data_IF_552501962269
#
_entry.id   IF_552501962269
#
_cell.length_a   1.000
_cell.length_b   1.000
_cell.length_c   1.000
_cell.angle_alpha   90.00
_cell.angle_beta   90.00
_cell.angle_gamma   90.00
#
_symmetry.space_group_name_H-M   'P 1'
#
loop_
_entity.id
_entity.type
_entity.pdbx_description
1 polymer ?
#
# COMPACT_ATOMS: atom_id res chain seq x y z
N UNK A 1 -2.22 17.62 14.30
CA UNK A 1 -1.64 16.98 12.83
C UNK A 1 -1.95 16.81 12.30
N UNK A 2 -0.97 16.92 11.03
CA UNK A 2 -1.39 16.57 9.48
C UNK A 2 -1.51 15.54 9.47
N UNK A 3 -3.13 15.56 8.23
CA UNK A 3 -3.26 14.07 8.28
C UNK A 3 -2.60 13.31 6.91
N UNK A 4 -2.64 11.82 6.83
CA UNK A 4 -2.59 11.09 5.22
C UNK A 4 -3.37 11.08 4.37
N UNK A 5 -3.21 11.35 2.97
CA UNK A 5 -4.23 11.70 1.77
C UNK A 5 -3.36 9.80 1.48
N UNK A 6 -4.00 8.74 1.22
CA UNK A 6 -3.90 7.29 0.20
C UNK A 6 -4.78 7.91 -0.82
N UNK A 7 -3.56 7.67 -1.89
CA UNK A 7 -4.65 7.41 -3.39
C UNK A 7 -4.23 5.76 -4.12
N UNK A 8 -5.53 5.07 -3.59
CA UNK A 8 -5.10 3.51 -4.51
C UNK A 8 -5.99 2.76 -4.71
N UNK A 9 -6.23 1.90 -4.67
CA UNK A 9 -7.24 0.54 -5.37
C UNK A 9 -7.88 0.19 -3.88
N UNK A 10 -8.68 -0.15 -4.29
CA UNK A 10 -9.74 -1.44 -3.16
C UNK A 10 -9.97 -2.78 -3.95
N UNK A 11 -10.10 -3.92 -3.02
CA UNK A 11 -9.92 -4.83 -3.61
C UNK A 11 -10.76 -5.93 -3.22
N UNK A 12 -11.81 -6.36 -3.42
CA UNK A 12 -12.63 -8.09 -2.88
C UNK A 12 -11.51 -9.23 -3.26
N UNK A 13 -10.91 -9.87 -1.83
CA UNK A 13 -10.11 -11.04 -2.07
C UNK A 13 -10.80 -12.09 -2.09
N UNK A 14 -11.07 -12.78 -2.91
CA UNK A 14 -11.64 -14.06 -2.62
C UNK A 14 -10.44 -15.14 -2.48
N UNK A 15 -10.42 -15.82 -1.37
CA UNK A 15 -8.94 -16.66 -0.90
C UNK A 15 -9.99 -18.20 -0.90
N UNK A 16 -9.52 -19.08 -2.08
CA UNK A 16 -10.04 -20.63 -2.02
C UNK A 16 -8.65 -21.11 -1.65
N UNK A 17 -9.10 -22.01 -0.28
CA UNK A 17 -8.18 -23.12 0.55
C UNK A 17 -8.41 -23.97 -0.44
N UNK A 18 -7.97 -25.20 -0.71
CA UNK A 18 -8.07 -26.37 -1.49
C UNK A 18 -6.98 -27.37 -1.18
N UNK A 19 -7.16 -28.82 -1.03
CA UNK A 19 -6.44 -30.08 -1.04
C UNK A 19 -6.27 -30.45 -2.40
N UNK A 20 -4.84 -30.08 -2.81
CA UNK A 20 -4.65 -30.38 -4.20
C UNK A 20 -4.95 -29.59 -5.31
N UNK A 21 -4.58 -29.78 -6.48
CA UNK A 21 -4.86 -29.46 -7.38
C UNK A 21 -6.48 -29.61 -8.15
N UNK A 22 -6.97 -27.84 -8.46
CA UNK A 22 -7.99 -27.98 -9.40
C UNK A 22 -8.58 -29.07 -9.85
N UNK A 23 -9.70 -29.75 -10.12
CA UNK A 23 -9.83 -30.77 -11.10
C UNK A 23 -10.69 -30.44 -11.89
N UNK A 24 -10.04 -31.05 -13.52
CA UNK A 24 -10.84 -30.57 -14.53
C UNK A 24 -11.99 -31.28 -14.80
N UNK A 25 -13.06 -30.71 -15.14
CA UNK A 25 -14.32 -30.79 -15.53
C UNK A 25 -14.88 -31.45 -14.37
N UNK A 26 -15.07 -30.98 -13.54
CA UNK A 26 -15.80 -31.44 -11.80
C UNK A 26 -15.58 -30.66 -11.39
N UNK A 27 -16.25 -30.39 -9.85
CA UNK A 27 -16.15 -29.60 -8.85
C UNK A 27 -14.84 -30.28 -7.64
N UNK A 28 -14.12 -28.86 -7.22
CA UNK A 28 -12.87 -28.99 -6.21
C UNK A 28 -13.70 -28.28 -5.26
N UNK A 29 -13.92 -29.42 -3.91
CA UNK A 29 -14.34 -28.36 -2.62
C UNK A 29 -12.83 -27.71 -2.21
N UNK A 30 -13.62 -26.36 -1.87
CA UNK A 30 -12.42 -25.42 -0.79
C UNK A 30 -13.52 -24.56 -0.21
N UNK A 31 -12.69 -24.01 0.87
CA UNK A 31 -12.56 -23.30 2.06
C UNK A 31 -12.44 -22.12 1.54
N UNK A 32 -13.84 -21.42 1.11
CA UNK A 32 -13.86 -19.85 0.84
C UNK A 32 -14.57 -18.78 1.53
N UNK A 33 -13.55 -17.60 1.31
CA UNK A 33 -13.59 -16.34 2.19
C UNK A 33 -13.46 -15.49 1.53
N UNK A 34 -14.71 -13.94 1.32
CA UNK A 34 -13.98 -12.90 0.96
C UNK A 34 -13.15 -12.21 2.31
N UNK A 35 -12.43 -11.32 1.66
CA UNK A 35 -11.52 -10.68 2.44
C UNK A 35 -11.35 -9.60 1.77
N UNK A 36 -11.14 -8.13 2.75
CA UNK A 36 -11.16 -6.65 1.92
C UNK A 36 -9.27 -6.56 1.67
N UNK A 37 -9.16 -6.17 0.60
CA UNK A 37 -8.10 -5.99 0.37
C UNK A 37 -7.95 -4.62 -0.40
N UNK A 38 -7.00 -4.79 -1.28
CA UNK A 38 -6.21 -3.69 -2.35
C UNK A 38 -5.18 -2.62 -1.63
N UNK A 39 -3.93 -2.85 -2.25
CA UNK A 39 -2.75 -1.91 -1.58
C UNK A 39 -3.07 -0.04 -0.61
N UNK A 40 -3.66 0.21 -2.06
CA UNK A 40 -4.18 1.93 -1.13
C UNK A 40 -4.85 1.46 -0.13
N UNK A 41 -5.81 0.95 0.36
CA UNK A 41 -6.77 0.22 1.22
C UNK A 41 -6.27 -0.14 2.21
N UNK A 42 -4.74 -1.08 2.24
CA UNK A 42 -4.92 -1.81 3.56
C UNK A 42 -3.36 -0.73 4.05
N UNK A 43 -2.70 -0.05 3.24
CA UNK A 43 -1.77 1.50 3.85
C UNK A 43 -2.63 2.32 4.43
N UNK A 44 -4.00 2.21 4.49
CA UNK A 44 -4.80 4.00 4.67
C UNK A 44 -4.87 2.80 5.81
N UNK A 45 -5.36 1.22 5.68
CA UNK A 45 -6.25 0.98 7.16
C UNK A 45 -4.63 0.66 8.14
N UNK A 46 -3.70 0.19 7.66
CA UNK A 46 -2.70 0.03 9.02
C UNK A 46 -2.08 1.54 9.39
N UNK A 47 -2.01 2.68 8.83
CA UNK A 47 -1.80 4.26 8.84
C UNK A 47 -2.96 4.69 10.08
N UNK A 48 -3.81 4.19 9.92
CA UNK A 48 -4.99 4.50 10.73
C UNK A 48 -4.84 3.72 12.00
N UNK A 49 -4.65 2.43 12.01
CA UNK A 49 -4.29 1.55 13.50
C UNK A 49 -3.23 1.77 13.70
N UNK A 50 -2.27 2.67 12.88
CA UNK A 50 -0.98 3.02 13.43
C UNK A 50 -1.31 5.23 14.57
N UNK A 51 -2.71 5.34 14.39
CA UNK A 51 -2.83 6.53 15.03
C UNK A 51 -2.99 7.34 13.78
N UNK A 52 -2.34 7.74 12.65
CA UNK A 52 -3.01 8.47 11.67
C UNK A 52 -4.28 8.88 11.44
N UNK A 53 -4.10 10.08 11.24
CA UNK A 53 -5.93 10.57 10.57
C UNK A 53 -5.48 10.21 9.11
N UNK A 54 -6.53 9.26 8.28
CA UNK A 54 -6.07 9.01 7.12
C UNK A 54 -7.51 8.80 6.36
N UNK A 55 -6.94 9.28 5.41
CA UNK A 55 -8.27 9.54 4.41
C UNK A 55 -7.54 8.56 3.15
N UNK A 56 -8.73 7.90 2.43
CA UNK A 56 -8.97 6.83 1.21
C UNK A 56 -8.84 7.34 0.30
N UNK A 57 -8.87 7.99 -1.13
CA UNK A 57 -9.03 8.12 -2.32
C UNK A 57 -9.09 6.69 -3.28
N UNK A 58 -10.40 6.14 -3.49
CA UNK A 58 -10.66 5.17 -4.09
C UNK A 58 -11.84 5.26 -5.01
N UNK A 59 -11.70 4.01 -5.85
CA UNK A 59 -13.17 3.73 -7.03
C UNK A 59 -13.10 2.41 -6.83
N UNK A 60 -14.87 1.82 -6.24
CA UNK A 60 -15.60 0.64 -5.85
C UNK A 60 -16.94 0.30 -6.98
N UNK A 61 -16.78 -0.68 -6.93
CA UNK A 61 -18.26 -0.93 -7.81
C UNK A 61 -19.57 -1.52 -6.80
N UNK A 62 -20.60 -1.42 -7.84
CA UNK A 62 -21.65 -1.35 -6.93
C UNK A 62 -22.19 -2.47 -6.25
N UNK A 63 -21.21 -3.47 -5.95
CA UNK A 63 -21.42 -5.03 -5.31
C UNK A 63 -21.18 -5.14 -4.59
N UNK A 64 -19.56 -4.42 -4.45
CA UNK A 64 -19.06 -4.57 -2.71
C UNK A 64 -18.82 -3.25 -2.24
N UNK A 65 -18.73 -2.23 -2.85
CA UNK A 65 -18.51 -0.70 -2.79
C UNK A 65 -18.91 -0.45 -1.19
N UNK A 66 -20.17 -0.28 -1.07
CA UNK A 66 -21.04 -0.47 0.28
C UNK A 66 -19.74 -1.18 1.79
N UNK A 67 -20.23 -2.35 1.59
CA UNK A 67 -19.33 -3.23 2.09
C UNK A 67 -17.85 -2.36 2.50
N UNK A 68 -16.82 -2.20 1.31
CA UNK A 68 -15.62 -1.71 1.41
C UNK A 68 -15.46 -0.70 2.38
N UNK A 69 -16.46 0.61 2.09
CA UNK A 69 -16.75 1.77 2.99
C UNK A 69 -16.72 1.43 4.57
N UNK A 70 -17.76 0.62 4.99
CA UNK A 70 -18.24 -0.02 6.04
C UNK A 70 -16.79 -0.45 6.77
N UNK A 71 -15.79 -1.21 5.68
CA UNK A 71 -14.24 -1.75 6.58
C UNK A 71 -13.49 -0.84 6.44
N UNK A 72 -13.30 0.09 5.45
CA UNK A 72 -12.14 1.26 5.91
C UNK A 72 -13.03 2.08 7.24
N UNK A 73 -14.14 2.46 7.36
CA UNK A 73 -14.66 3.05 8.63
C UNK A 73 -14.78 2.44 9.39
N UNK A 74 -14.72 1.28 9.61
CA UNK A 74 -14.21 0.26 10.89
C UNK A 74 -13.26 0.74 10.90
N UNK A 75 -12.14 0.12 10.06
CA UNK A 75 -10.43 0.40 10.57
C UNK A 75 -10.10 1.59 10.86
N UNK A 76 -10.82 2.44 11.21
CA UNK A 76 -10.72 4.10 11.38
C UNK A 76 -10.12 5.13 10.20
N UNK A 77 -10.28 4.87 9.16
CA UNK A 77 -9.96 5.88 7.63
C UNK A 77 -11.24 6.45 7.16
N UNK A 78 -10.65 7.43 6.81
CA UNK A 78 -11.98 8.57 6.15
C UNK A 78 -12.51 8.00 5.05
N UNK A 79 -13.19 7.45 4.37
CA UNK A 79 -13.37 6.49 2.95
C UNK A 79 -13.69 8.22 2.00
N UNK A 80 -12.82 7.87 1.04
CA UNK A 80 -13.61 8.49 -0.47
C UNK A 80 -13.07 8.44 -1.07
N UNK A 81 -14.75 6.81 -1.08
CA UNK A 81 -14.71 6.07 -2.26
C UNK A 81 -15.87 6.35 -3.05
N UNK A 82 -15.46 6.55 -4.57
CA UNK A 82 -16.06 6.79 -5.73
C UNK A 82 -16.84 5.41 -5.66
N UNK A 83 -18.62 5.42 -5.59
CA UNK A 83 -19.05 3.93 -6.11
C UNK A 83 -19.75 4.08 -7.52
N UNK A 84 -19.27 3.40 -8.65
CA UNK A 84 -19.44 3.00 -9.90
C UNK A 84 -20.59 2.36 -10.22
N UNK A 85 -21.57 2.90 -10.96
CA UNK A 85 -22.94 2.20 -10.37
C UNK A 85 -23.03 1.08 -12.15
N UNK A 86 -21.51 1.10 -12.69
CA UNK A 86 -21.97 0.24 -14.20
C UNK A 86 -21.40 -0.70 -13.56
N UNK A 87 -20.17 -0.93 -12.92
CA UNK A 87 -18.70 -1.98 -12.86
C UNK A 87 -19.29 -2.49 -11.55
N UNK A 88 -18.51 -3.37 -11.90
CA UNK A 88 -18.16 -4.85 -10.35
C UNK A 88 -16.78 -4.12 -9.77
N UNK A 89 -16.60 -4.19 -7.98
CA UNK A 89 -15.57 -3.94 -7.72
C UNK A 89 -14.21 -4.61 -8.11
N UNK A 90 -13.35 -3.92 -8.35
CA UNK A 90 -12.02 -4.79 -8.28
C UNK A 90 -12.16 -6.31 -7.67
N UNK A 91 -11.80 -7.54 -7.75
CA UNK A 91 -11.65 -8.84 -7.32
C UNK A 91 -10.30 -9.26 -7.79
N UNK A 92 -9.64 -10.06 -6.82
CA UNK A 92 -8.24 -10.92 -6.90
C UNK A 92 -8.44 -12.66 -6.37
N UNK A 93 -9.18 -13.81 -6.88
CA UNK A 93 -9.47 -14.25 -6.64
C UNK A 93 -7.75 -15.40 -6.15
N UNK A 94 -7.35 -15.75 -4.95
CA UNK A 94 -6.76 -15.96 -4.76
C UNK A 94 -6.51 -18.07 -4.39
N UNK A 95 -6.18 -18.51 -5.20
CA UNK A 95 -6.18 -20.26 -5.03
C UNK A 95 -5.20 -20.34 -4.26
N UNK A 96 -5.24 -21.42 -3.17
CA UNK A 96 -4.12 -21.57 -2.39
C UNK A 96 -4.41 -23.17 -2.37
N UNK A 97 -3.40 -23.63 -2.54
CA UNK A 97 -2.76 -25.38 -2.40
C UNK A 97 -2.74 -25.65 -0.67
N UNK A 98 -2.60 -26.85 -0.26
CA UNK A 98 -2.22 -27.64 0.44
C UNK A 98 -0.49 -27.52 1.29
N UNK A 99 0.21 -26.88 0.30
CA UNK A 99 2.01 -26.77 -0.28
C UNK A 99 2.20 -24.95 0.10
N UNK A 100 1.22 -24.68 -0.20
CA UNK A 100 0.84 -22.66 0.23
C UNK A 100 1.35 -22.13 -1.27
N UNK A 101 1.19 -23.09 -2.28
CA UNK A 101 1.34 -22.49 -3.39
C UNK A 101 0.31 -21.65 -3.87
N UNK A 102 0.42 -20.34 -4.17
CA UNK A 102 -0.94 -19.66 -4.62
C UNK A 102 -0.81 -19.45 -6.22
N UNK A 103 -2.30 -19.14 -6.97
CA UNK A 103 -2.51 -18.84 -7.91
C UNK A 103 -3.33 -17.68 -7.86
N UNK A 104 -3.09 -16.27 -8.72
CA UNK A 104 -3.54 -15.44 -8.87
C UNK A 104 -4.57 -15.01 -9.78
N UNK A 105 -5.53 -14.99 -9.73
CA UNK A 105 -6.72 -14.21 -11.05
C UNK A 105 -7.03 -12.92 -10.59
N UNK A 106 -6.69 -11.99 -11.54
CA UNK A 106 -7.07 -10.05 -10.88
C UNK A 106 -8.00 -9.54 -12.32
N UNK A 107 -9.29 -9.25 -11.67
CA UNK A 107 -9.90 -7.99 -12.44
C UNK A 107 -10.28 -7.10 -11.42
N UNK A 108 -9.30 -5.64 -12.38
CA UNK A 108 -9.55 -4.34 -12.04
C UNK A 108 -10.80 -3.96 -11.95
N UNK A 109 -12.02 -4.22 -12.67
CA UNK A 109 -12.97 -3.36 -12.09
C UNK A 109 -13.01 -2.30 -11.94
N UNK A 110 -14.03 -1.72 -11.34
CA UNK A 110 -14.45 0.05 -11.05
C UNK A 110 -13.02 0.58 -10.43
N UNK A 111 -11.96 -0.60 -9.79
CA UNK A 111 -10.90 0.51 -9.30
C UNK A 111 -9.68 0.73 -10.68
N UNK A 112 -9.89 0.50 -11.76
CA UNK A 112 -9.11 0.64 -12.54
C UNK A 112 -9.82 1.65 -13.79
N UNK A 113 -10.96 2.59 -12.80
CA UNK A 113 -11.35 3.78 -13.60
C UNK A 113 -11.49 4.73 -12.58
N UNK A 114 -10.82 4.51 -11.69
CA UNK A 114 -10.21 5.96 -10.75
C UNK A 114 -9.97 6.71 -11.65
N UNK A 115 -10.06 8.38 -11.56
CA UNK A 115 -9.50 9.07 -12.79
C UNK A 115 -10.01 10.53 -12.16
N UNK A 116 -9.98 11.85 -12.82
CA UNK A 116 -9.65 13.17 -12.43
C UNK A 116 -11.25 13.28 -12.00
N UNK A 117 -12.47 13.09 -12.31
CA UNK A 117 -13.93 13.40 -12.02
C UNK A 117 -13.88 12.80 -10.14
N UNK A 118 -13.07 11.56 -9.78
CA UNK A 118 -12.99 11.58 -8.39
C UNK A 118 -12.54 12.43 -7.53
N UNK A 119 -11.47 13.29 -7.75
CA UNK A 119 -10.37 13.74 -7.23
C UNK A 119 -11.59 15.76 -6.97
N UNK A 120 -10.86 15.86 -6.21
CA UNK A 120 -11.44 17.36 -5.33
C UNK A 120 -10.40 18.17 -4.50
N UNK A 121 -9.77 19.14 -4.99
CA UNK A 121 -8.91 19.76 -3.51
C UNK A 121 -9.29 19.84 -2.78
N UNK A 122 -10.07 19.37 -2.14
CA UNK A 122 -10.42 19.85 -0.14
C UNK A 122 -9.82 18.61 0.29
N UNK A 123 -9.75 17.44 -0.51
CA UNK A 123 -9.02 16.27 -0.12
C UNK A 123 -7.23 16.27 0.08
N UNK A 124 -6.81 17.40 0.25
CA UNK A 124 -5.40 17.93 0.38
C UNK A 124 -5.40 18.73 2.10
N UNK A 125 -6.97 19.20 2.06
CA UNK A 125 -6.95 19.99 3.45
C UNK A 125 -6.28 19.12 4.76
N UNK A 126 -5.58 19.99 5.58
CA UNK A 126 -4.87 19.16 6.37
C UNK A 126 -3.94 18.08 6.08
N UNK A 127 -4.05 18.15 5.36
CA UNK A 127 -2.76 16.57 4.82
C UNK A 127 -1.52 17.15 4.82
N UNK A 128 -0.81 16.17 5.60
CA UNK A 128 0.98 16.49 5.80
C UNK A 128 1.31 15.47 4.90
N UNK A 129 1.22 14.52 4.28
CA UNK A 129 1.58 13.97 3.24
C UNK A 129 0.12 13.08 2.24
N UNK A 130 0.97 12.95 0.98
CA UNK A 130 0.39 12.11 -0.32
C UNK A 130 1.17 11.10 -0.26
N UNK A 131 0.33 9.50 -0.18
CA UNK A 131 1.17 8.51 -0.93
C UNK A 131 0.21 7.91 -1.91
N UNK A 132 0.94 7.35 -2.87
CA UNK A 132 0.26 6.54 -4.32
C UNK A 132 0.37 5.32 -3.98
N UNK A 133 -0.10 4.92 -4.40
CA UNK A 133 -0.09 3.10 -4.85
C UNK A 133 -0.11 2.91 -6.62
N UNK A 134 0.92 2.91 -6.89
CA UNK A 134 1.52 2.76 -7.99
C UNK A 134 0.46 1.79 -9.17
N UNK A 135 -0.40 0.85 -8.46
CA UNK A 135 -1.54 0.43 -9.60
C UNK A 135 -2.69 1.43 -9.51
N UNK A 136 -2.91 2.48 -9.04
CA UNK A 136 -3.87 3.74 -9.61
C UNK A 136 -3.19 4.06 -10.86
N UNK A 137 -1.82 4.27 -11.11
CA UNK A 137 -1.40 4.76 -12.45
C UNK A 137 -0.99 4.17 -13.60
N UNK A 138 -0.99 2.83 -13.74
CA UNK A 138 -0.58 2.14 -14.60
C UNK A 138 -1.21 1.77 -15.70
N UNK A 139 -2.67 2.60 -15.76
CA UNK A 139 -3.43 2.95 -16.99
C UNK A 139 -4.16 4.22 -16.79
N UNK A 140 -4.50 4.77 -17.74
CA UNK A 140 -5.88 6.10 -18.01
C UNK A 140 -7.07 5.24 -17.28
N UNK A 141 -7.58 6.19 -16.90
CA UNK A 141 -7.59 7.30 -16.32
C UNK A 141 -6.72 7.86 -14.85
N UNK A 142 -6.33 7.16 -14.44
CA UNK A 142 -5.60 6.88 -12.80
C UNK A 142 -4.24 7.24 -13.05
N UNK A 143 -3.94 7.28 -14.42
CA UNK A 143 -2.51 7.97 -14.31
C UNK A 143 -2.25 9.69 -14.23
N UNK A 144 -3.89 9.99 -14.75
CA UNK A 144 -4.27 11.66 -15.07
C UNK A 144 -4.50 11.96 -13.85
N UNK A 145 -5.10 11.20 -13.16
CA UNK A 145 -5.72 11.01 -11.32
C UNK A 145 -4.59 12.12 -10.87
N UNK A 146 -3.21 10.32 -10.48
CA UNK A 146 -1.93 10.65 -10.47
C UNK A 146 -1.10 11.90 -10.55
N UNK A 147 -1.33 12.45 -11.95
CA UNK A 147 -0.71 13.69 -12.23
C UNK A 147 -1.06 14.63 -11.39
N UNK A 148 -2.59 14.61 -11.45
CA UNK A 148 -3.42 16.11 -11.20
C UNK A 148 -3.10 16.36 -9.46
N UNK A 149 -3.22 14.70 -8.68
CA UNK A 149 -3.49 14.98 -7.19
C UNK A 149 -1.46 15.55 -7.04
N UNK A 150 -0.25 14.63 -7.42
CA UNK A 150 1.14 15.62 -7.26
C UNK A 150 1.51 16.51 -7.56
N UNK A 151 0.65 17.05 -8.40
CA UNK A 151 1.23 18.79 -8.84
C UNK A 151 0.12 19.50 -7.85
N UNK A 152 -0.78 19.32 -7.30
CA UNK A 152 -1.55 20.15 -6.42
C UNK A 152 -1.24 19.56 -4.65
N UNK A 153 -0.48 18.57 -4.92
CA UNK A 153 0.04 18.55 -3.58
C UNK A 153 1.62 19.38 -3.74
N UNK A 154 2.12 19.06 -4.42
CA UNK A 154 3.97 19.97 -4.76
C UNK A 154 3.47 21.13 -4.34
N UNK A 155 2.03 22.13 -5.54
CA UNK A 155 1.93 23.11 -5.41
C UNK A 155 1.55 23.92 -3.53
N UNK A 156 0.91 22.86 -2.76
CA UNK A 156 0.71 22.68 -1.23
C UNK A 156 2.00 22.63 -0.76
N UNK A 157 3.32 21.89 -0.94
CA UNK A 157 4.24 21.90 -0.10
C UNK A 157 4.20 20.63 0.84
N UNK A 158 3.02 19.84 0.33
CA UNK A 158 2.75 18.61 0.94
C UNK A 158 3.66 17.18 0.47
N UNK A 159 4.72 16.95 0.76
CA UNK A 159 5.47 15.90 0.81
C UNK A 159 4.50 14.52 0.10
N UNK A 160 4.86 14.05 -1.28
CA UNK A 160 4.27 12.74 -1.83
C UNK A 160 5.69 11.58 -1.73
N UNK A 161 4.68 10.41 -1.19
CA UNK A 161 5.08 9.18 -1.34
C UNK A 161 4.62 8.06 -2.64
N UNK A 162 5.56 7.35 -3.41
CA UNK A 162 5.14 6.39 -4.16
C UNK A 162 5.56 4.84 -3.80
N UNK A 163 4.71 3.58 -3.65
CA UNK A 163 5.11 2.58 -3.78
C UNK A 163 4.83 2.19 -5.39
N UNK A 164 5.76 1.13 -5.93
CA UNK A 164 5.92 0.67 -7.08
C UNK A 164 4.88 -0.33 -7.45
N UNK A 165 4.08 -1.32 -5.94
CA UNK A 165 3.54 -2.16 -5.94
C UNK A 165 3.94 -3.37 -6.69
N UNK A 166 4.15 -3.56 -7.69
CA UNK A 166 4.29 -5.02 -8.08
C UNK A 166 5.31 -4.79 -9.43
N UNK A 167 6.23 -5.44 -9.82
CA UNK A 167 7.05 -6.22 -10.53
C UNK A 167 6.37 -6.36 -12.25
N UNK A 168 5.48 -6.84 -12.20
CA UNK A 168 4.79 -7.27 -13.36
C UNK A 168 3.79 -6.17 -14.10
N UNK A 169 3.20 -5.73 -13.20
CA UNK A 169 2.87 -3.98 -13.99
C UNK A 169 3.41 -2.78 -14.68
N UNK A 170 4.63 -2.87 -13.27
CA UNK A 170 5.80 -2.17 -13.58
C UNK A 170 6.95 -2.10 -14.78
N UNK A 171 7.10 -3.57 -14.94
CA UNK A 171 7.75 -3.98 -16.48
C UNK A 171 6.82 -3.20 -17.53
N UNK A 172 5.38 -3.73 -17.61
CA UNK A 172 4.77 -3.53 -18.37
C UNK A 172 4.47 -2.33 -19.05
N UNK A 173 4.24 -0.93 -18.02
CA UNK A 173 4.32 0.11 -17.76
C UNK A 173 5.61 0.60 -18.47
N UNK A 174 6.86 0.44 -17.92
CA UNK A 174 8.09 0.83 -18.60
C UNK A 174 8.72 1.28 -17.22
N UNK A 175 9.86 1.20 -16.60
CA UNK A 175 10.44 1.54 -15.91
C UNK A 175 11.40 3.07 -15.69
N UNK A 176 11.70 3.56 -16.88
CA UNK A 176 11.74 4.87 -17.43
C UNK A 176 10.49 5.67 -17.12
N UNK A 177 9.73 5.29 -17.70
CA UNK A 177 8.45 5.54 -17.81
C UNK A 177 7.96 6.14 -16.06
N UNK A 178 7.71 5.23 -15.53
CA UNK A 178 7.47 5.12 -14.12
C UNK A 178 8.34 6.17 -13.83
N UNK A 179 9.79 6.23 -13.51
CA UNK A 179 10.61 7.04 -12.97
C UNK A 179 10.21 8.83 -13.34
N UNK A 180 9.59 9.23 -14.36
CA UNK A 180 9.16 9.90 -15.13
C UNK A 180 7.75 10.98 -14.97
N UNK A 181 6.98 9.84 -14.92
CA UNK A 181 5.46 9.69 -14.58
C UNK A 181 5.60 10.04 -12.56
N UNK A 182 6.71 9.62 -11.59
CA UNK A 182 6.49 9.85 -10.44
C UNK A 182 7.65 10.55 -10.16
N UNK A 183 8.20 11.48 -10.70
CA UNK A 183 9.37 12.80 -10.75
C UNK A 183 8.89 13.64 -9.57
N UNK A 184 7.62 14.08 -9.29
CA UNK A 184 7.21 15.02 -8.45
C UNK A 184 7.21 14.22 -7.14
N UNK A 185 7.26 12.68 -6.93
CA UNK A 185 7.40 12.16 -5.37
C UNK A 185 9.29 12.82 -4.83
N UNK A 186 8.93 12.98 -3.65
CA UNK A 186 10.10 13.22 -2.64
C UNK A 186 10.40 11.48 -2.14
N UNK A 187 9.70 10.53 -1.49
CA UNK A 187 9.84 9.53 -1.69
C UNK A 187 9.44 7.99 -2.05
N UNK A 188 10.56 7.23 -2.38
CA UNK A 188 9.99 6.02 -3.09
C UNK A 188 10.08 4.86 -2.24
N UNK A 189 9.11 3.97 -2.26
CA UNK A 189 9.12 2.83 -1.20
C UNK A 189 8.69 1.74 -1.78
N UNK A 190 9.90 0.98 -2.52
CA UNK A 190 9.92 -0.68 -3.51
C UNK A 190 10.29 -1.39 -2.22
N UNK A 191 9.44 -2.86 -2.94
CA UNK A 191 10.67 -4.07 -2.40
C UNK A 191 11.49 -3.98 -3.01
N UNK A 192 12.45 -5.22 -3.16
CA UNK A 192 13.67 -5.62 -3.19
C UNK A 192 13.71 -5.95 -4.54
N UNK A 193 12.46 -6.59 -5.01
CA UNK A 193 12.83 -7.04 -6.77
C UNK A 193 12.48 -5.52 -7.56
N UNK A 194 11.63 -4.89 -6.92
CA UNK A 194 11.12 -3.40 -7.53
C UNK A 194 12.26 -2.68 -7.61
N UNK A 195 12.96 -2.37 -6.50
CA UNK A 195 14.18 -1.88 -6.99
C UNK A 195 15.73 -1.99 -7.42
N UNK A 196 15.13 -3.06 -7.62
CA UNK A 196 16.57 -3.70 -8.42
C UNK A 196 16.04 -3.48 -10.06
N UNK A 197 14.73 -3.76 -10.41
CA UNK A 197 13.98 -2.88 -11.28
C UNK A 197 14.32 -1.96 -11.89
N UNK A 198 13.92 -0.81 -11.35
CA UNK A 198 13.69 0.36 -11.58
C UNK A 198 15.23 1.35 -11.30
N UNK A 199 16.01 0.60 -10.94
CA UNK A 199 17.51 0.93 -10.70
C UNK A 199 18.54 0.62 -11.57
N UNK A 200 18.13 -0.88 -12.38
CA UNK A 200 19.01 -1.20 -13.35
C UNK A 200 20.07 -1.47 -12.30
N UNK A 201 20.18 -2.27 -11.20
CA UNK A 201 21.01 -2.38 -10.47
C UNK A 201 21.18 -4.08 -9.47
N UNK A 202 22.51 -4.11 -9.67
CA UNK A 202 22.73 -5.82 -9.01
C UNK A 202 22.18 -6.36 -7.39
N UNK A 203 22.73 -5.47 -6.86
CA UNK A 203 22.25 -4.93 -5.73
C UNK A 203 21.41 -4.09 -4.99
N UNK A 204 20.89 -4.14 -3.14
CA UNK A 204 20.10 -3.52 -2.66
C UNK A 204 20.13 -2.17 -2.73
N UNK A 205 21.73 -1.99 -1.75
CA UNK A 205 22.03 -0.62 -1.76
C UNK A 205 22.68 0.32 -3.07
N UNK A 206 23.00 -0.46 -4.29
CA UNK A 206 23.34 0.80 -4.99
C UNK A 206 21.57 0.84 -5.70
N UNK A 207 20.66 -0.31 -5.54
CA UNK A 207 19.21 0.17 -6.31
C UNK A 207 18.75 1.52 -4.75
N UNK A 208 18.97 1.84 -3.82
CA UNK A 208 18.45 2.62 -3.22
C UNK A 208 19.59 3.62 -2.85
N UNK A 209 20.65 4.12 -3.43
CA UNK A 209 21.47 5.06 -3.84
C UNK A 209 20.43 6.27 -5.34
N UNK A 210 20.51 4.72 -6.37
CA UNK A 210 20.24 5.21 -7.43
C UNK A 210 18.83 6.21 -7.44
N UNK A 211 17.88 5.41 -6.66
CA UNK A 211 16.62 5.57 -6.47
C UNK A 211 16.87 7.04 -5.38
N UNK A 212 17.23 7.22 -4.46
CA UNK A 212 17.49 8.44 -3.88
C UNK A 212 18.27 9.17 -4.28
N UNK A 213 19.09 9.33 -4.99
CA UNK A 213 19.34 10.23 -6.33
C UNK A 213 18.13 10.83 -7.02
N UNK A 214 17.27 9.91 -7.35
CA UNK A 214 16.22 10.87 -8.26
C UNK A 214 14.81 11.41 -7.58
N UNK A 215 14.55 10.84 -6.38
CA UNK A 215 13.21 11.32 -5.67
C UNK A 215 13.67 11.81 -4.31
N UNK A 216 15.04 12.11 -3.88
CA UNK A 216 15.56 12.55 -2.23
C UNK A 216 15.86 11.27 -1.80
N UNK A 217 14.73 10.47 -1.56
CA UNK A 217 14.63 9.22 -0.29
C UNK A 217 14.28 8.55 -1.59
N UNK A 218 14.78 7.03 -0.83
CA UNK A 218 14.43 5.61 -1.40
C UNK A 218 14.60 4.63 0.16
N UNK A 219 13.28 4.20 0.45
CA UNK A 219 13.29 3.21 1.05
C UNK A 219 13.29 1.67 0.51
N UNK A 220 14.03 0.96 0.84
CA UNK A 220 13.77 -0.70 -0.24
C UNK A 220 13.14 -1.61 1.44
N UNK A 221 12.41 -1.94 0.83
CA UNK A 221 11.88 -3.50 1.68
C UNK A 221 12.84 -4.51 1.64
N UNK A 222 13.15 -5.00 2.33
CA UNK A 222 13.74 -6.49 2.09
C UNK A 222 13.55 -8.07 2.14
N UNK A 223 12.12 -7.70 2.84
CA UNK A 223 11.43 -9.39 3.38
C UNK A 223 11.83 -9.04 4.74
N UNK A 224 12.22 -10.10 5.14
CA UNK A 224 13.00 -10.92 5.77
C UNK A 224 14.08 -10.01 6.57
N UNK A 225 15.01 -9.65 5.41
CA UNK A 225 16.08 -8.92 6.03
C UNK A 225 16.05 -7.62 6.51
N UNK A 226 14.80 -7.25 6.61
CA UNK A 226 14.64 -5.96 7.35
C UNK A 226 14.21 -5.17 6.42
N UNK A 227 14.87 -3.69 6.47
CA UNK A 227 14.49 -2.34 5.48
C UNK A 227 16.09 -1.28 5.16
N UNK A 228 16.26 -1.03 4.57
CA UNK A 228 17.40 -0.21 4.62
C UNK A 228 16.54 1.47 3.57
N UNK A 229 17.18 2.54 3.77
CA UNK A 229 17.14 3.74 3.64
C UNK A 229 17.93 4.65 2.92
N UNK A 230 17.90 5.02 1.86
CA UNK A 230 18.82 5.65 1.50
C UNK A 230 18.99 7.38 1.06
N UNK A 231 19.14 8.45 1.41
CA UNK A 231 18.75 10.06 1.10
C UNK A 231 19.87 10.28 0.20
N UNK A 232 19.51 10.91 -1.09
CA UNK A 232 20.69 11.81 -1.90
C UNK A 232 21.70 10.93 -2.07
N UNK A 233 21.80 9.46 -3.06
CA UNK A 233 22.72 9.18 -3.31
C UNK A 233 23.64 8.32 -1.57
N UNK A 234 22.91 8.22 -0.67
CA UNK A 234 23.70 7.97 0.88
C UNK A 234 22.83 7.27 1.46
N UNK A 235 23.30 5.94 1.69
CA UNK A 235 22.97 5.29 2.68
C UNK A 235 23.02 5.59 4.32
N UNK A 236 21.50 5.93 4.52
CA UNK A 236 21.62 6.58 5.81
C UNK A 236 20.70 5.75 7.19
N UNK A 237 20.55 4.95 7.09
CA UNK A 237 19.75 4.13 7.84
C UNK A 237 19.55 2.65 7.44
N UNK A 238 19.26 1.63 8.48
CA UNK A 238 19.26 0.12 8.14
C UNK A 238 18.25 -0.31 9.13
N UNK A 239 17.49 -1.31 9.27
CA UNK A 239 16.74 -1.71 10.36
C UNK A 239 16.36 -3.41 9.80
N UNK A 240 16.97 -3.84 10.84
CA UNK A 240 16.05 -5.60 10.79
C UNK A 240 15.25 -5.77 10.63
N UNK A 241 14.20 -6.81 10.22
CA UNK A 241 12.85 -7.46 10.41
C UNK A 241 13.20 -8.22 11.81
N UNK A 242 12.40 -7.70 12.99
CA UNK A 242 12.21 -8.71 14.17
C UNK A 242 11.80 -10.15 13.49
N UNK A 243 12.29 -11.02 14.40
CA UNK A 243 11.85 -12.56 14.08
C UNK A 243 10.07 -12.62 14.09
N UNK A 244 9.39 -13.44 12.98
CA UNK A 244 8.02 -14.09 13.34
C UNK A 244 7.88 -14.92 12.40
N UNK A 245 6.60 -15.96 13.39
CA UNK A 245 5.82 -17.06 12.14
C UNK A 245 5.36 -16.37 11.20
N UNK A 246 5.60 -16.74 9.94
CA UNK A 246 4.50 -16.17 9.01
C UNK A 246 3.69 -16.95 8.67
N UNK A 247 2.62 -16.36 8.49
CA UNK A 247 0.79 -16.92 8.41
C UNK A 247 0.57 -16.31 6.88
N UNK A 248 0.60 -15.18 6.79
CA UNK A 248 0.28 -14.63 5.52
C UNK A 248 1.06 -13.69 5.36
N UNK A 249 2.06 -13.33 3.89
CA UNK A 249 2.44 -12.03 3.27
C UNK A 249 2.20 -11.57 2.80
N UNK A 250 0.47 -11.21 2.61
CA UNK A 250 -0.39 -10.36 1.86
C UNK A 250 -0.81 -9.14 2.46
N UNK A 251 -0.18 -8.07 1.97
CA UNK A 251 0.04 -6.58 2.53
C UNK A 251 0.92 -6.58 3.39
N UNK A 252 1.94 -7.34 3.50
CA UNK A 252 2.66 -6.78 4.67
C UNK A 252 3.68 -5.24 4.16
N UNK A 253 4.32 -5.30 2.65
CA UNK A 253 5.12 -4.16 1.99
C UNK A 253 4.08 -2.46 2.37
N UNK A 254 2.53 -2.92 2.67
CA UNK A 254 1.45 -2.01 2.41
C UNK A 254 1.68 -1.12 4.15
N UNK A 255 1.78 -2.21 4.92
CA UNK A 255 1.72 -2.10 6.42
C UNK A 255 3.33 -1.54 6.73
N UNK A 256 4.16 -2.28 5.97
CA UNK A 256 5.57 -1.64 6.15
C UNK A 256 5.67 -0.06 5.89
N UNK A 257 4.94 0.07 4.57
CA UNK A 257 4.89 1.83 4.07
C UNK A 257 4.24 2.33 4.71
N UNK A 258 3.11 1.73 5.68
CA UNK A 258 2.14 2.98 6.38
C UNK A 258 2.82 3.10 7.64
N UNK A 259 3.60 2.07 8.43
CA UNK A 259 4.41 2.40 9.76
C UNK A 259 6.08 3.24 9.33
N UNK A 260 6.48 3.25 8.35
CA UNK A 260 7.66 3.98 7.85
C UNK A 260 6.53 5.48 7.61
N UNK A 261 6.10 5.49 7.09
CA UNK A 261 5.52 6.98 6.38
C UNK A 261 4.56 7.73 8.00
N UNK A 262 4.11 6.99 8.85
CA UNK A 262 3.76 7.21 10.30
C UNK A 262 4.36 7.85 11.28
N UNK A 263 5.86 7.17 11.38
CA UNK A 263 6.58 7.52 12.40
C UNK A 263 7.39 8.83 11.51
N UNK A 264 7.89 8.80 10.18
CA UNK A 264 8.13 9.96 9.35
C UNK A 264 7.61 10.84 9.68
N UNK A 265 6.16 11.24 9.81
CA UNK A 265 5.39 12.32 9.70
C UNK A 265 5.23 12.56 10.73
N UNK A 266 5.46 12.05 11.80
CA UNK A 266 5.93 11.80 13.76
C UNK A 266 7.29 12.93 13.80
N UNK A 267 7.56 12.64 13.02
CA UNK A 267 9.49 13.09 13.52
C UNK A 267 10.00 12.26 13.83
N UNK A 268 10.19 11.05 13.70
CA UNK A 268 11.05 10.12 13.79
C UNK A 268 12.40 10.35 13.40
N UNK A 269 13.39 9.89 13.56
CA UNK A 269 14.49 9.32 13.17
C UNK A 269 14.61 8.75 11.97
N UNK A 270 14.97 8.02 10.74
CA UNK A 270 15.29 7.59 9.80
C UNK A 270 15.21 6.46 10.34
N UNK A 271 16.48 5.73 11.35
CA UNK A 271 16.29 4.11 11.72
C UNK A 271 14.95 3.54 12.59
N UNK A 272 14.90 5.44 13.53
CA UNK A 272 12.87 4.57 14.04
C UNK A 272 11.71 4.72 13.18
N UNK A 273 11.57 5.59 12.31
CA UNK A 273 11.23 4.84 11.09
C UNK A 273 10.78 3.44 10.10
N UNK A 274 12.26 2.81 10.02
CA UNK A 274 12.62 2.05 9.35
C UNK A 274 12.05 0.78 10.45
N UNK A 275 12.51 0.80 11.54
CA UNK A 275 12.11 0.14 12.57
C UNK A 275 10.16 -0.13 12.50
N UNK A 276 9.75 1.06 12.73
CA UNK A 276 8.10 0.88 12.81
C UNK A 276 8.08 0.56 11.67
N UNK A 277 8.29 0.47 10.09
CA UNK A 277 8.23 0.13 9.19
C UNK A 277 8.17 -1.43 9.32
N UNK A 278 9.37 -2.32 9.62
CA UNK A 278 9.33 -3.58 9.93
C UNK A 278 8.58 -4.16 11.33
N UNK A 279 8.10 -3.36 12.14
CA UNK A 279 7.24 -4.16 13.23
C UNK A 279 5.52 -3.95 12.74
N UNK A 280 5.83 -3.17 11.71
CA UNK A 280 4.39 -3.24 11.33
C UNK A 280 4.25 -3.88 9.79
N UNK A 281 5.46 -4.40 9.34
CA UNK A 281 4.93 -5.35 8.24
C UNK A 281 4.93 -6.80 8.75
N UNK A 282 6.08 -7.28 9.94
CA UNK A 282 5.64 -8.30 11.13
C UNK A 282 4.68 -8.55 11.17
N UNK A 283 3.97 -6.94 12.03
CA UNK A 283 2.41 -7.38 12.45
C UNK A 283 1.39 -8.04 10.89
N UNK A 284 1.64 -7.77 10.00
CA UNK A 284 0.85 -8.17 9.19
C UNK A 284 1.13 -9.77 8.64
N UNK A 285 2.32 -9.69 8.80
CA UNK A 285 2.50 -11.39 8.31
C UNK A 285 2.30 -12.34 9.19
N UNK A 286 1.96 -11.92 10.73
CA UNK A 286 1.56 -12.86 12.03
C UNK A 286 -0.09 -13.19 11.49
N UNK A 287 -0.35 -12.45 10.89
CA UNK A 287 -2.19 -12.84 10.75
C UNK A 287 -2.61 -13.14 9.28
N UNK A 288 -4.18 -13.64 9.38
CA UNK A 288 -4.62 -14.26 7.67
C UNK A 288 -4.99 -12.74 7.32
N UNK A 289 -4.75 -12.28 5.89
CA UNK A 289 -5.42 -11.39 5.18
C UNK A 289 -4.70 -9.64 5.35
N UNK A 290 -4.59 -9.19 4.72
CA UNK A 290 -3.30 -7.91 4.15
C UNK A 290 -4.02 -6.34 5.38
N UNK A 291 -5.27 -6.46 6.08
CA UNK A 291 -5.73 -5.73 6.91
C UNK A 291 -5.72 -5.47 8.25
N UNK A 292 -5.06 -4.84 9.04
CA UNK A 292 -4.70 -5.05 10.44
C UNK A 292 -6.39 -5.89 11.17
N UNK A 293 -6.09 -6.73 12.24
CA UNK A 293 -7.61 -7.28 12.40
C UNK A 293 -8.07 -6.31 13.83
N UNK A 294 -9.05 -5.91 13.63
CA UNK A 294 -9.87 -4.66 14.47
C UNK A 294 -10.28 -5.69 16.20
N UNK A 295 -9.70 -6.60 16.36
CA UNK A 295 -9.53 -8.03 17.70
C UNK A 295 -8.13 -8.06 18.08
N UNK A 296 -7.38 -7.54 17.21
CA UNK A 296 -5.86 -7.59 17.64
C UNK A 296 -5.18 -6.61 18.05
N UNK A 297 -5.30 -5.80 19.19
CA UNK A 297 -5.04 -4.97 20.17
C UNK A 297 -3.22 -5.09 20.60
N UNK A 298 -3.06 -6.07 21.13
CA UNK A 298 -1.70 -6.58 21.59
C UNK A 298 -0.30 -6.32 20.80
N UNK A 299 0.02 -6.04 19.89
CA UNK A 299 1.10 -6.23 18.98
C UNK A 299 1.74 -4.59 18.93
N UNK A 300 1.16 -3.90 18.51
CA UNK A 300 1.16 -2.29 18.23
C UNK A 300 1.81 -1.65 19.12
N UNK A 301 2.44 -0.57 19.54
CA UNK A 301 1.93 0.26 20.80
C UNK A 301 1.96 1.53 19.85
N UNK A 302 0.73 2.61 19.91
CA UNK A 302 0.77 3.79 19.28
C UNK A 302 1.78 4.44 18.94
N UNK A 303 2.34 5.23 17.85
CA UNK A 303 3.23 6.01 18.00
C UNK A 303 3.09 7.10 18.71
N UNK A 304 4.10 7.33 19.91
CA UNK A 304 3.89 8.43 20.52
C UNK A 304 3.91 9.64 20.66
N UNK A 305 3.11 10.70 20.50
CA UNK A 305 2.51 11.81 19.96
C UNK A 305 1.12 12.18 18.75
N UNK A 306 0.72 10.86 18.44
CA UNK A 306 -0.60 10.61 18.16
C UNK A 306 -1.49 10.42 18.63
N UNK A 307 -2.00 10.90 19.85
CA UNK A 307 -3.01 11.12 20.57
C UNK A 307 -4.65 11.50 19.73
N UNK A 308 -5.51 10.66 19.57
CA UNK A 308 -7.29 10.66 19.29
C UNK A 308 -7.69 11.51 20.40
N UNK A 309 -8.05 12.53 20.08
CA UNK A 309 -8.89 12.98 20.58
C UNK A 309 -10.24 12.76 20.58
N UNK A 310 -10.79 11.65 21.33
CA UNK A 310 -12.25 10.57 21.46
C UNK A 310 -12.73 12.08 21.85
N UNK A 311 -13.54 12.83 21.13
CA UNK A 311 -14.73 13.63 21.77
C UNK A 311 -16.02 12.91 22.25
N UNK A 312 -15.94 12.86 23.48
CA UNK A 312 -17.41 11.74 23.43
C UNK A 312 -18.61 12.55 22.82
#
# INVERSE_FOLDING_TARGET
MSGLLVIGDVVTDVVALHDGPAATGTDTPADISLRPGGSGANTASWAARLGADTRLLARAGYDTGEWHVAQLAKAGVRPHLRIDPERPSAVVIAMVDSTGERSMLTNRGASGHIGVGDWTPDLLDGVGHLHLSAYTMFAEPGLELARLAMREAAERAIPISVDPASCGPLRAFGTERFLRETAPASVVIPNLDEALLLADAADPEASARTLSAHYGTAVVKLGAGGALLARDGRIVARAAAPPVDVVDSTGAGDAFAAGFLVASMAGSTPEEALRKGCEAGMAAVAQVGARPDPGNFTLLTPIAGLRRKLHH
#
